data_IF_539638144204
#
_entry.id   IF_539638144204
#
_cell.length_a   1.000
_cell.length_b   1.000
_cell.length_c   1.000
_cell.angle_alpha   90.00
_cell.angle_beta   90.00
_cell.angle_gamma   90.00
#
_symmetry.space_group_name_H-M   'P 1'
#
loop_
_entity.id
_entity.type
_entity.pdbx_description
1 polymer ?
#
# COMPACT_ATOMS: atom_id res chain seq x y z
N UNK A 1 1.27 8.63 -0.23
CA UNK A 1 1.68 8.39 -1.47
C UNK A 1 2.49 9.74 -1.89
N UNK A 2 2.01 10.66 -2.09
CA UNK A 2 2.36 11.87 -2.47
C UNK A 2 4.23 11.82 -2.31
N UNK A 3 4.11 11.92 -1.45
CA UNK A 3 5.70 11.98 -0.11
C UNK A 3 6.79 10.76 -0.72
N UNK A 4 6.12 9.74 -1.02
CA UNK A 4 6.84 8.93 -1.75
C UNK A 4 7.11 9.58 -3.60
N UNK A 5 6.09 9.41 -3.58
CA UNK A 5 6.69 10.01 -5.22
C UNK A 5 7.87 11.44 -5.14
N UNK A 6 7.73 12.28 -4.19
CA UNK A 6 8.47 13.21 -3.86
C UNK A 6 9.76 12.59 -3.47
N UNK A 7 10.19 11.61 -2.92
CA UNK A 7 10.99 10.79 -2.20
C UNK A 7 11.54 10.33 -3.95
N UNK A 8 10.86 9.85 -4.52
CA UNK A 8 11.28 9.02 -5.66
C UNK A 8 12.35 10.04 -6.75
N UNK A 9 11.92 11.69 -6.74
CA UNK A 9 12.40 12.78 -7.25
C UNK A 9 13.39 13.39 -6.81
N UNK A 10 13.39 13.06 -5.30
CA UNK A 10 14.69 13.44 -4.24
C UNK A 10 15.79 12.51 -4.23
N UNK A 11 15.39 10.43 -4.62
CA UNK A 11 16.41 10.25 -4.34
C UNK A 11 17.02 10.12 -6.65
N UNK A 12 16.00 10.16 -7.57
CA UNK A 12 17.01 10.23 -8.79
C UNK A 12 17.37 11.33 -9.07
N UNK A 13 17.04 12.43 -8.36
CA UNK A 13 17.55 13.89 -9.47
C UNK A 13 18.63 14.49 -8.07
N UNK A 14 19.00 13.98 -7.19
CA UNK A 14 19.05 14.52 -5.91
C UNK A 14 18.83 16.34 -5.22
N UNK A 15 17.71 16.61 -6.20
CA UNK A 15 16.90 18.13 -5.60
C UNK A 15 16.42 17.62 -4.28
N UNK A 16 16.66 19.18 -3.71
CA UNK A 16 15.40 19.12 -2.51
C UNK A 16 14.45 18.55 -2.55
N UNK A 17 13.69 18.71 -1.50
CA UNK A 17 12.91 17.92 -1.11
C UNK A 17 11.25 18.90 -1.94
N UNK A 18 11.42 20.20 -1.56
CA UNK A 18 10.50 21.63 -1.49
C UNK A 18 10.44 21.21 -3.26
N UNK A 19 11.21 21.36 -3.80
CA UNK A 19 11.32 21.28 -5.45
C UNK A 19 10.75 19.83 -5.94
N UNK A 20 10.86 18.76 -5.24
CA UNK A 20 10.56 17.43 -5.48
C UNK A 20 9.09 17.25 -5.25
N UNK A 21 8.66 17.96 -4.39
CA UNK A 21 6.90 18.44 -4.30
C UNK A 21 6.72 18.81 -5.08
N UNK A 22 7.07 20.07 -5.46
CA UNK A 22 6.47 20.97 -6.52
C UNK A 22 6.56 20.47 -7.95
N UNK A 23 7.38 19.40 -8.20
CA UNK A 23 7.82 18.69 -9.37
C UNK A 23 6.69 17.53 -9.71
N UNK A 24 6.50 16.69 -8.39
CA UNK A 24 5.42 15.89 -8.20
C UNK A 24 3.89 16.31 -8.58
N UNK A 25 3.63 17.10 -8.21
CA UNK A 25 2.52 18.38 -8.35
C UNK A 25 2.22 17.95 -9.77
N UNK A 26 3.42 18.84 -11.03
CA UNK A 26 3.22 18.99 -12.19
C UNK A 26 2.60 17.73 -12.68
N UNK A 27 3.97 16.85 -12.12
CA UNK A 27 3.50 15.47 -12.59
C UNK A 27 2.38 14.82 -12.92
N UNK A 28 1.68 14.76 -11.70
CA UNK A 28 0.73 14.46 -11.08
C UNK A 28 -0.89 14.75 -12.05
N UNK A 29 -0.58 16.02 -12.14
CA UNK A 29 -1.39 17.00 -13.69
C UNK A 29 -1.39 16.18 -14.98
N UNK A 30 0.04 15.74 -14.99
CA UNK A 30 -0.08 15.07 -16.33
C UNK A 30 0.13 14.03 -16.54
N UNK A 31 -0.41 13.04 -15.42
CA UNK A 31 -0.73 11.69 -15.09
C UNK A 31 -1.90 11.64 -15.24
N UNK A 32 -2.93 12.91 -15.07
CA UNK A 32 -3.97 12.77 -14.70
C UNK A 32 -4.62 13.25 -16.51
N UNK A 33 -4.19 13.75 -16.72
CA UNK A 33 -4.19 14.23 -18.19
C UNK A 33 -3.97 12.99 -19.30
N UNK A 34 -3.17 12.43 -19.13
CA UNK A 34 -2.94 11.06 -19.61
C UNK A 34 -3.70 9.76 -19.54
N UNK A 35 -4.27 10.17 -18.26
CA UNK A 35 -5.48 8.99 -17.79
C UNK A 35 -6.76 9.38 -18.86
N UNK A 36 -7.09 10.52 -19.00
CA UNK A 36 -7.79 10.74 -19.74
C UNK A 36 -7.70 10.05 -21.46
N UNK A 37 -6.68 9.45 -22.27
CA UNK A 37 -6.34 9.08 -23.39
C UNK A 37 -6.18 7.39 -22.99
N UNK A 38 -6.25 6.89 -21.82
CA UNK A 38 -6.54 5.45 -21.83
C UNK A 38 -5.48 4.91 -20.25
N UNK A 39 -6.37 4.29 -19.27
CA UNK A 39 -5.85 4.08 -18.51
C UNK A 39 -4.95 2.76 -18.22
N UNK A 40 -5.07 1.76 -19.24
CA UNK A 40 -4.47 0.97 -19.43
C UNK A 40 -2.98 0.38 -19.82
N UNK A 41 -2.56 1.41 -20.89
CA UNK A 41 -1.31 1.58 -20.76
C UNK A 41 -0.27 1.78 -19.40
N UNK A 42 -0.82 2.40 -18.93
CA UNK A 42 -0.02 3.02 -17.77
C UNK A 42 0.18 2.57 -16.94
N UNK A 43 -0.62 1.74 -16.23
CA UNK A 43 -0.62 0.54 -15.33
C UNK A 43 -0.16 -0.40 -15.58
N UNK A 44 0.47 -0.94 -17.12
CA UNK A 44 1.03 -1.76 -17.54
C UNK A 44 2.55 -1.38 -17.66
N UNK A 45 3.19 -0.18 -17.58
CA UNK A 45 4.11 0.17 -17.39
C UNK A 45 4.33 -0.23 -15.66
N UNK A 46 3.87 0.95 -15.01
CA UNK A 46 3.92 0.27 -13.43
C UNK A 46 3.76 -0.78 -12.95
N UNK A 47 2.80 -1.48 -13.42
CA UNK A 47 3.23 -3.44 -13.26
C UNK A 47 4.40 -3.81 -13.54
N UNK A 48 5.21 -3.74 -15.07
CA UNK A 48 5.97 -4.13 -15.74
C UNK A 48 7.40 -3.64 -14.52
N UNK A 49 7.65 -2.03 -14.10
CA UNK A 49 8.15 -1.43 -13.38
C UNK A 49 8.77 -2.19 -11.45
N UNK A 50 7.34 -2.43 -11.03
CA UNK A 50 6.86 -2.87 -10.07
C UNK A 50 7.83 -3.90 -10.02
N UNK A 51 6.99 -4.82 -11.22
CA UNK A 51 7.99 -6.33 -11.47
C UNK A 51 9.16 -6.41 -11.46
N UNK A 52 9.40 -5.35 -12.04
CA UNK A 52 11.45 -5.49 -12.16
C UNK A 52 11.75 -5.18 -10.76
N UNK A 53 11.04 -4.51 -9.98
CA UNK A 53 11.83 -4.32 -8.53
C UNK A 53 11.79 -5.41 -7.50
N UNK A 54 10.33 -5.89 -7.86
CA UNK A 54 10.18 -7.19 -6.89
C UNK A 54 11.12 -8.24 -7.44
N UNK A 55 11.81 -8.78 -8.94
CA UNK A 55 12.17 -9.46 -9.42
C UNK A 55 13.71 -9.24 -8.15
N UNK A 56 14.08 -8.21 -8.83
CA UNK A 56 15.49 -7.86 -8.42
C UNK A 56 15.97 -7.75 -6.65
N UNK A 57 14.64 -7.64 -5.56
CA UNK A 57 14.97 -8.14 -4.51
C UNK A 57 14.72 -9.82 -4.04
N UNK A 58 13.62 -10.46 -5.19
CA UNK A 58 14.45 -12.10 -4.92
C UNK A 58 15.49 -12.20 -5.49
N UNK A 59 16.04 -11.39 -6.62
CA UNK A 59 17.55 -12.10 -6.79
C UNK A 59 18.75 -11.56 -5.89
N UNK A 60 18.08 -10.58 -5.35
CA UNK A 60 19.04 -10.15 -3.91
C UNK A 60 18.85 -10.64 -3.03
N UNK A 61 17.96 -11.12 -2.57
CA UNK A 61 17.38 -12.31 -1.22
C UNK A 61 18.50 -13.66 -1.76
N UNK A 62 18.19 -14.09 -2.54
CA UNK A 62 19.28 -15.43 -3.14
C UNK A 62 20.41 -15.10 -3.07
N UNK A 63 20.88 -13.86 -3.59
CA UNK A 63 22.32 -13.47 -3.79
C UNK A 63 23.11 -13.74 -1.47
N UNK A 64 22.04 -12.85 -0.98
CA UNK A 64 22.59 -12.56 0.63
C UNK A 64 22.43 -13.62 0.68
N UNK A 65 22.49 -15.11 0.79
CA UNK A 65 22.34 -16.38 1.30
C UNK A 65 21.53 -16.49 2.41
N UNK A 66 20.24 -15.90 2.77
CA UNK A 66 20.02 -15.82 4.25
C UNK A 66 19.88 -17.55 4.60
N UNK A 67 20.05 -17.45 6.03
CA UNK A 67 19.91 -18.67 7.03
C UNK A 67 18.20 -19.01 6.40
N UNK A 68 17.55 -19.77 5.92
CA UNK A 68 16.40 -20.05 5.13
C UNK A 68 15.32 -21.14 6.02
N UNK A 69 16.35 -22.09 7.26
CA UNK A 69 15.78 -22.59 8.45
C UNK A 69 14.84 -21.02 9.67
N UNK A 70 16.06 -20.47 9.46
CA UNK A 70 15.18 -19.32 10.50
C UNK A 70 14.55 -18.29 10.16
N UNK A 71 14.77 -17.67 8.46
CA UNK A 71 12.95 -17.10 7.79
C UNK A 71 11.95 -17.89 7.53
N UNK A 72 12.06 -19.27 7.31
CA UNK A 72 11.20 -20.08 7.61
C UNK A 72 10.34 -20.46 9.15
N UNK A 73 10.96 -20.30 9.81
CA UNK A 73 11.36 -20.94 11.38
C UNK A 73 10.08 -19.12 12.12
N UNK A 74 10.57 -18.32 11.74
CA UNK A 74 10.09 -17.03 12.01
C UNK A 74 8.79 -16.40 11.52
N UNK A 75 9.02 -17.01 10.16
CA UNK A 75 8.02 -16.55 9.49
C UNK A 75 6.50 -17.12 10.00
N UNK A 76 6.75 -18.45 10.79
CA UNK A 76 5.34 -19.00 11.16
C UNK A 76 5.28 -19.11 12.49
N UNK A 77 6.37 -18.77 13.18
CA UNK A 77 6.13 -18.65 15.05
C UNK A 77 6.75 -17.29 14.92
N UNK A 78 5.30 -16.56 15.31
CA UNK A 78 5.33 -15.17 15.59
C UNK A 78 6.32 -14.98 17.50
N UNK A 79 7.48 -14.74 16.82
CA UNK A 79 8.87 -14.32 17.95
C UNK A 79 8.27 -12.62 18.31
N UNK A 80 8.39 -12.12 19.61
CA UNK A 80 8.61 -10.80 19.13
C UNK A 80 9.27 -10.42 20.50
N UNK A 81 10.67 -9.48 20.14
CA UNK A 81 11.66 -9.37 20.88
C UNK A 81 11.51 -7.75 21.17
N UNK A 82 10.66 -7.14 22.28
CA UNK A 82 10.03 -5.86 22.85
C UNK A 82 8.99 -5.30 22.10
N UNK A 83 8.91 -4.06 22.86
CA UNK A 83 7.41 -3.22 22.56
C UNK A 83 7.76 -2.61 21.17
N UNK A 84 8.80 -2.45 21.04
CA UNK A 84 9.21 -1.58 19.74
C UNK A 84 8.88 -3.13 18.08
N UNK A 85 9.52 -4.25 18.06
CA UNK A 85 8.74 -4.89 17.44
C UNK A 85 7.19 -5.26 17.22
N UNK A 86 6.86 -5.19 18.78
CA UNK A 86 5.11 -5.25 18.55
C UNK A 86 4.86 -4.18 17.42
N UNK A 87 5.49 -3.07 17.78
CA UNK A 87 4.53 -1.80 17.45
C UNK A 87 5.08 -1.21 15.76
N UNK A 88 6.00 -1.64 15.10
CA UNK A 88 6.63 -1.89 14.05
C UNK A 88 5.57 -3.41 13.13
N UNK A 89 5.82 -4.76 13.86
CA UNK A 89 4.68 -5.44 13.19
C UNK A 89 3.03 -4.99 13.53
N UNK A 90 2.95 -4.25 14.35
CA UNK A 90 1.07 -3.57 14.32
C UNK A 90 1.46 -2.75 13.31
N UNK A 91 2.57 -1.54 12.65
CA UNK A 91 2.40 -0.84 11.61
C UNK A 91 2.49 -1.31 10.45
N UNK A 92 2.96 -2.63 10.33
CA UNK A 92 2.87 -3.14 8.97
C UNK A 92 1.77 -3.96 8.52
N UNK A 93 1.17 -4.45 9.12
CA UNK A 93 -0.04 -4.90 9.72
C UNK A 93 -1.51 -3.40 9.08
N UNK A 94 -1.25 -2.58 10.07
CA UNK A 94 -2.13 -1.42 9.65
C UNK A 94 -1.97 -0.97 8.57
N UNK A 95 -0.70 -0.94 7.87
CA UNK A 95 -0.51 -0.14 6.96
C UNK A 95 -0.91 -0.85 5.66
N UNK A 96 -0.74 -1.99 5.73
CA UNK A 96 -0.86 -2.84 4.16
C UNK A 96 -2.66 -3.20 3.98
N UNK A 97 -3.84 -3.42 5.46
CA UNK A 97 -4.88 -3.11 4.99
C UNK A 97 -5.55 -1.34 4.47
N UNK A 98 -5.49 -0.96 3.53
CA UNK A 98 -5.86 0.14 2.82
C UNK A 98 -7.48 0.44 2.53
N UNK A 99 -8.19 1.37 3.29
CA UNK A 99 -9.36 0.69 3.69
C UNK A 99 -10.38 2.05 1.86
N UNK A 100 -9.80 2.23 1.28
CA UNK A 100 -9.85 3.05 0.49
C UNK A 100 -9.82 2.05 -1.02
N UNK A 101 -8.91 1.29 -0.34
CA UNK A 101 -8.70 0.25 -1.81
C UNK A 101 -10.01 -0.84 -1.77
N UNK A 102 -10.27 -1.21 -0.72
CA UNK A 102 -11.59 -2.03 -0.59
C UNK A 102 -12.67 -1.46 -1.03
N UNK A 103 -13.31 0.14 -1.22
CA UNK A 103 -14.18 0.52 -1.67
C UNK A 103 -13.83 0.90 -3.25
N UNK A 104 -12.73 0.83 -3.94
CA UNK A 104 -12.60 1.11 -5.28
C UNK A 104 -12.66 -0.24 -5.76
N UNK A 105 -11.87 -1.09 -5.47
CA UNK A 105 -11.75 -2.71 -5.51
C UNK A 105 -13.59 -2.90 -6.27
N UNK A 106 -14.29 -2.82 -4.99
CA UNK A 106 -15.94 -3.17 -5.06
C UNK A 106 -16.62 -2.56 -6.26
N UNK A 107 -16.41 -0.84 -6.18
CA UNK A 107 -16.96 -0.63 -7.36
C UNK A 107 -16.10 -0.60 -8.58
N UNK A 108 -14.95 -0.85 -8.87
CA UNK A 108 -14.36 -1.63 -10.12
C UNK A 108 -14.84 -2.86 -11.01
N UNK A 109 -15.36 -3.92 -10.21
CA UNK A 109 -16.04 -5.05 -9.76
C UNK A 109 -17.47 -4.77 -10.26
N UNK A 110 -18.27 -3.56 -9.67
CA UNK A 110 -19.45 -3.15 -10.34
C UNK A 110 -19.63 -3.02 -11.70
N UNK A 111 -20.44 -4.07 -12.89
CA UNK A 111 -20.61 -3.95 -13.99
C UNK A 111 -19.52 -4.94 -15.30
N UNK A 112 -18.05 -4.87 -14.69
CA UNK A 112 -17.29 -5.46 -14.92
C UNK A 112 -17.66 -6.79 -16.14
N UNK A 113 -18.56 -7.88 -15.32
CA UNK A 113 -18.64 -8.39 -16.14
C UNK A 113 -20.75 -9.13 -15.68
N UNK A 114 -21.67 -8.84 -16.08
CA UNK A 114 -22.97 -8.86 -15.42
C UNK A 114 -23.56 -10.54 -15.38
N UNK A 115 -24.14 -11.38 -14.50
CA UNK A 115 -24.06 -12.74 -14.57
C UNK A 115 -25.36 -12.76 -14.20
N UNK A 116 -26.53 -12.94 -14.88
CA UNK A 116 -27.50 -13.31 -13.73
C UNK A 116 -27.65 -15.07 -13.25
N UNK A 117 -27.31 -15.77 -13.98
CA UNK A 117 -27.03 -17.69 -13.72
C UNK A 117 -26.16 -17.55 -12.62
N UNK A 118 -26.32 -18.17 -11.13
CA UNK A 118 -25.87 -18.61 -9.82
C UNK A 118 -24.75 -19.33 -10.17
N UNK A 119 -24.83 -20.02 -11.38
CA UNK A 119 -23.32 -21.18 -11.17
C UNK A 119 -22.12 -20.25 -11.94
N UNK A 120 -22.33 -19.27 -13.16
CA UNK A 120 -21.39 -19.00 -13.80
C UNK A 120 -21.11 -17.61 -13.09
N UNK A 121 -21.97 -16.80 -11.78
CA UNK A 121 -21.63 -15.94 -10.46
C UNK A 121 -20.48 -16.92 -9.67
N UNK A 122 -20.94 -17.84 -9.49
CA UNK A 122 -19.68 -18.45 -8.53
C UNK A 122 -18.13 -19.02 -9.24
N UNK A 123 -18.51 -18.94 -10.74
CA UNK A 123 -17.41 -18.78 -11.60
C UNK A 123 -16.47 -17.71 -11.77
N UNK A 124 -17.05 -16.89 -12.08
CA UNK A 124 -16.91 -15.48 -11.36
C UNK A 124 -15.94 -14.96 -10.39
N UNK A 125 -16.53 -15.49 -9.27
CA UNK A 125 -16.12 -15.45 -7.95
C UNK A 125 -15.00 -16.17 -7.76
N UNK A 126 -14.58 -17.52 -8.06
CA UNK A 126 -13.88 -17.88 -7.98
C UNK A 126 -12.69 -17.39 -9.13
N UNK A 127 -12.57 -16.60 -9.93
CA UNK A 127 -11.76 -16.20 -10.86
C UNK A 127 -10.91 -15.11 -10.22
N UNK A 128 -12.02 -14.06 -9.57
CA UNK A 128 -11.54 -13.16 -9.08
C UNK A 128 -11.00 -13.43 -7.76
N UNK A 129 -10.95 -14.13 -6.77
CA UNK A 129 -10.51 -14.84 -5.73
C UNK A 129 -9.36 -15.49 -6.21
N UNK A 130 -8.81 -16.03 -7.56
CA UNK A 130 -7.71 -16.50 -7.61
C UNK A 130 -6.71 -15.53 -8.35
N UNK A 131 -7.30 -13.81 -8.86
CA UNK A 131 -6.78 -12.54 -9.44
C UNK A 131 -6.09 -12.04 -7.81
N UNK A 132 -7.25 -11.91 -6.88
CA UNK A 132 -6.75 -11.15 -5.64
C UNK A 132 -5.80 -11.68 -5.01
N UNK A 133 -5.83 -13.21 -5.10
CA UNK A 133 -4.84 -14.26 -4.44
C UNK A 133 -3.43 -14.25 -5.10
N UNK A 134 -3.41 -14.20 -6.51
CA UNK A 134 -1.86 -14.08 -7.13
C UNK A 134 -1.52 -12.49 -7.16
N UNK A 135 -2.54 -11.51 -7.07
CA UNK A 135 -1.80 -10.39 -7.20
C UNK A 135 -1.78 -9.90 -5.18
N UNK A 136 -1.73 -10.12 -4.60
CA UNK A 136 -2.32 -9.82 -3.04
C UNK A 136 -0.91 -11.24 -2.39
N UNK A 137 -0.92 -12.23 -3.14
CA UNK A 137 0.56 -13.02 -2.97
C UNK A 137 1.57 -12.42 -3.46
N UNK A 138 1.57 -12.10 -4.38
CA UNK A 138 3.11 -11.48 -5.42
C UNK A 138 3.78 -10.13 -4.42
N UNK A 139 2.37 -9.53 -4.10
CA UNK A 139 2.50 -8.03 -3.11
C UNK A 139 3.51 -8.35 -1.57
N UNK A 140 2.79 -9.81 -1.53
CA UNK A 140 3.13 -10.40 0.35
C UNK A 140 4.62 -10.78 0.03
N UNK A 141 5.03 -11.25 -1.33
CA UNK A 141 6.00 -12.16 -1.43
C UNK A 141 7.25 -11.11 -1.63
N UNK A 142 7.16 -9.95 -2.12
CA UNK A 142 7.67 -8.92 -2.74
C UNK A 142 8.05 -7.92 -1.18
N UNK A 143 6.79 -7.44 -0.15
CA UNK A 143 7.37 -7.00 1.03
C UNK A 143 7.96 -7.97 1.92
N UNK A 144 7.73 -9.28 2.39
CA UNK A 144 8.77 -10.37 2.45
C UNK A 144 10.33 -10.35 2.18
N UNK A 145 10.48 -10.12 1.11
CA UNK A 145 11.57 -10.07 0.64
C UNK A 145 12.22 -8.45 0.62
N UNK A 146 11.86 -7.47 1.27
CA UNK A 146 12.29 -6.52 1.29
C UNK A 146 12.49 -6.45 2.52
N UNK A 147 11.88 -7.04 3.62
CA UNK A 147 12.06 -7.46 4.94
C UNK A 147 13.09 -7.88 5.25
N UNK A 148 13.11 -9.18 4.65
CA UNK A 148 14.32 -10.18 4.91
C UNK A 148 16.01 -9.38 4.25
N UNK A 149 15.80 -8.95 3.40
CA UNK A 149 16.89 -7.69 2.33
C UNK A 149 17.28 -6.74 3.57
N UNK A 150 16.52 -6.06 4.06
CA UNK A 150 16.30 -4.89 4.76
C UNK A 150 17.41 -6.09 6.71
N UNK A 151 16.86 -6.73 6.96
CA UNK A 151 17.70 -8.01 8.19
C UNK A 151 18.81 -8.09 8.05
N UNK A 152 18.93 -8.93 6.62
CA UNK A 152 20.60 -9.16 6.32
C UNK A 152 21.69 -8.65 6.04
N UNK A 153 21.08 -6.97 5.44
CA UNK A 153 22.03 -5.96 5.06
C UNK A 153 21.87 -4.84 6.07
N UNK A 154 21.17 -4.50 7.05
CA UNK A 154 21.57 -3.75 7.80
C UNK A 154 22.01 -4.34 9.33
N UNK A 155 21.20 -5.08 9.51
CA UNK A 155 21.51 -5.62 11.49
C UNK A 155 22.27 -6.10 11.04
N UNK A 156 23.08 -7.07 10.17
CA UNK A 156 24.09 -7.85 10.29
C UNK A 156 25.41 -7.44 10.59
N UNK A 157 25.29 -6.04 9.31
CA UNK A 157 26.01 -4.87 9.34
C UNK A 157 26.46 -3.90 10.69
N UNK A 158 25.49 -4.19 12.08
CA UNK A 158 25.52 -3.11 13.10
C UNK A 158 24.85 -1.91 13.11
N UNK A 159 24.20 -1.76 11.88
CA UNK A 159 23.41 -0.37 11.55
C UNK A 159 21.73 -0.34 11.68
N UNK A 160 21.73 -0.18 13.21
CA UNK A 160 20.65 -0.17 13.82
C UNK A 160 19.80 1.21 13.83
N UNK A 161 20.08 2.33 13.16
CA UNK A 161 19.73 3.52 13.13
C UNK A 161 19.29 3.71 11.47
N UNK A 162 18.50 2.72 10.84
CA UNK A 162 18.71 2.88 9.62
C UNK A 162 16.54 2.91 9.58
N UNK A 163 16.07 4.40 9.45
CA UNK A 163 14.79 4.00 9.33
C UNK A 163 14.34 4.88 8.08
N UNK A 164 15.35 5.19 6.96
CA UNK A 164 14.29 6.03 5.99
C UNK A 164 14.68 5.67 4.62
N UNK A 165 13.92 5.51 3.85
CA UNK A 165 13.75 5.29 2.29
C UNK A 165 15.02 5.49 1.46
N UNK A 166 15.66 7.00 2.19
CA UNK A 166 16.68 7.06 1.22
C UNK A 166 17.92 6.00 1.45
N UNK A 167 18.19 5.70 2.80
CA UNK A 167 19.06 4.71 2.67
C UNK A 167 19.66 3.20 2.37
N UNK A 168 17.64 2.60 2.17
CA UNK A 168 17.80 1.68 1.48
C UNK A 168 17.90 1.78 -0.07
N UNK A 169 17.57 3.29 -0.58
CA UNK A 169 18.32 3.41 -1.85
C UNK A 169 19.53 3.48 -2.68
N UNK A 170 20.24 3.73 -0.96
CA UNK A 170 21.70 4.02 -1.52
C UNK A 170 22.51 2.40 -1.39
N UNK A 171 21.65 1.47 -0.44
CA UNK A 171 22.25 0.20 -0.40
C UNK A 171 22.00 -0.87 -1.67
N UNK A 172 21.41 -0.56 -1.86
CA UNK A 172 21.03 -0.98 -3.50
C UNK A 172 22.18 -0.62 -4.51
N UNK A 173 22.98 0.13 -4.33
CA UNK A 173 23.72 0.77 -5.26
C UNK A 173 25.27 -0.22 -5.44
N UNK A 174 26.46 -0.82 -4.09
CA UNK A 174 27.13 -1.82 -3.77
C UNK A 174 27.03 -2.48 -4.68
N UNK A 175 25.86 -3.45 -4.15
CA UNK A 175 25.67 -4.78 -4.40
C UNK A 175 24.98 -5.05 -5.74
N UNK A 176 24.57 -4.28 -6.73
CA UNK A 176 24.16 -4.18 -8.03
C UNK A 176 24.42 -3.25 -8.72
N UNK A 177 25.07 -2.39 -8.51
CA UNK A 177 25.28 -1.56 -9.35
C UNK A 177 24.47 -0.24 -9.64
N UNK A 178 25.05 0.97 -9.96
CA UNK A 178 23.93 2.27 -10.19
C UNK A 178 22.62 1.88 -10.37
N UNK A 179 22.80 1.19 -11.79
CA UNK A 179 21.19 1.10 -12.75
C UNK A 179 20.01 0.45 -11.67
N UNK A 180 20.24 -0.32 -10.82
CA UNK A 180 18.86 -0.85 -9.91
C UNK A 180 18.48 0.21 -9.02
N UNK A 181 19.58 1.03 -8.10
CA UNK A 181 18.90 2.28 -7.63
C UNK A 181 18.39 3.29 -8.14
N UNK A 182 18.61 3.30 -9.51
CA UNK A 182 17.33 4.50 -10.79
C UNK A 182 16.48 3.38 -10.86
N UNK A 183 16.57 2.28 -11.03
CA UNK A 183 15.26 0.92 -11.32
C UNK A 183 13.88 1.41 -9.84
N UNK A 184 14.74 1.61 -8.76
CA UNK A 184 14.06 1.47 -7.18
C UNK A 184 13.59 2.50 -7.82
N UNK A 185 14.18 3.88 -7.42
CA UNK A 185 13.57 5.06 -7.43
C UNK A 185 12.55 5.59 -8.37
N UNK A 186 12.77 5.31 -9.60
CA UNK A 186 11.89 5.49 -10.54
C UNK A 186 10.55 4.43 -10.54
N UNK A 187 10.74 3.32 -9.60
CA UNK A 187 9.70 2.40 -9.32
C UNK A 187 8.54 2.92 -8.68
N UNK A 188 9.49 3.41 -7.59
CA UNK A 188 8.97 4.30 -6.25
C UNK A 188 7.92 5.52 -6.64
N UNK A 189 8.92 6.47 -7.63
CA UNK A 189 7.98 7.88 -8.26
C UNK A 189 6.82 7.19 -8.89
N UNK A 190 6.52 5.96 -9.50
CA UNK A 190 5.88 5.71 -10.56
C UNK A 190 4.69 5.22 -10.05
N UNK A 191 5.22 4.00 -8.67
CA UNK A 191 4.02 3.58 -7.61
C UNK A 191 3.37 4.84 -7.03
N UNK A 192 4.05 5.49 -6.59
CA UNK A 192 3.74 6.80 -5.89
C UNK A 192 2.68 7.62 -6.86
N UNK A 193 3.24 7.63 -7.59
CA UNK A 193 1.82 8.58 -8.82
C UNK A 193 0.88 7.88 -8.77
N UNK A 194 1.44 6.56 -9.34
CA UNK A 194 -0.17 5.42 -9.54
C UNK A 194 -1.01 5.70 -8.57
N UNK A 195 -0.20 5.72 -7.19
CA UNK A 195 -1.54 4.88 -6.29
C UNK A 195 -2.06 6.41 -5.60
N UNK A 196 -1.04 7.65 -5.80
CA UNK A 196 -2.24 8.61 -5.98
C UNK A 196 -3.28 9.09 -6.87
N UNK A 197 -3.65 8.60 -7.97
CA UNK A 197 -4.79 8.51 -8.83
C UNK A 197 -5.75 7.40 -8.30
N UNK A 198 -5.44 6.43 -7.92
CA UNK A 198 -5.98 5.33 -7.19
C UNK A 198 -6.65 6.22 -5.86
N UNK A 199 -6.19 6.80 -5.07
CA UNK A 199 -6.72 7.50 -4.09
C UNK A 199 -7.60 8.06 -4.29
N UNK A 200 -7.54 9.47 -5.64
CA UNK A 200 -8.73 10.20 -5.91
C UNK A 200 -9.38 9.39 -6.89
N UNK A 201 -9.67 8.79 -7.39
CA UNK A 201 -10.94 7.40 -8.01
C UNK A 201 -11.18 6.80 -6.80
N UNK A 202 -10.98 6.54 -5.48
CA UNK A 202 -11.44 5.88 -4.58
C UNK A 202 -12.06 6.92 -3.87
N UNK A 203 -11.65 8.12 -4.22
CA UNK A 203 -12.43 9.68 -3.29
C UNK A 203 -13.45 9.49 -4.05
N UNK A 204 -13.60 9.35 -5.14
CA UNK A 204 -14.43 9.93 -6.28
C UNK A 204 -15.59 8.64 -6.32
N UNK A 205 -15.76 7.51 -5.76
CA UNK A 205 -16.60 6.19 -5.55
C UNK A 205 -17.48 6.69 -4.24
N UNK A 206 -16.50 7.03 -2.78
CA UNK A 206 -17.19 7.05 -1.76
C UNK A 206 -18.21 8.11 -1.68
N UNK A 207 -17.27 9.19 -2.44
CA UNK A 207 -18.27 10.62 -2.62
C UNK A 207 -19.72 10.58 -3.17
N UNK A 208 -19.11 10.04 -4.24
CA UNK A 208 -20.35 9.70 -5.17
C UNK A 208 -21.97 8.59 -4.42
N UNK A 209 -21.03 7.58 -3.92
CA UNK A 209 -21.59 6.51 -3.50
C UNK A 209 -22.55 6.95 -2.16
N UNK A 210 -21.71 8.00 -1.11
CA UNK A 210 -22.44 8.25 0.12
C UNK A 210 -22.86 9.49 0.27
N UNK A 211 -22.37 10.54 -0.96
CA UNK A 211 -22.56 11.74 -0.32
C UNK A 211 -23.75 12.41 -2.07
N UNK A 212 -23.48 11.75 -2.85
CA UNK A 212 -24.18 11.67 -4.24
C UNK A 212 -23.68 12.99 -5.03
N UNK A 213 -22.32 13.50 -4.61
CA UNK A 213 -21.89 14.86 -4.95
C UNK A 213 -20.53 13.91 -6.08
N UNK A 214 -20.75 15.04 -7.16
CA UNK A 214 -19.85 15.10 -7.94
C UNK A 214 -18.70 16.31 -7.88
N UNK A 215 -17.57 16.40 -8.03
CA UNK A 215 -16.01 16.76 -8.02
C UNK A 215 -15.59 16.74 -8.67
N UNK A 216 -14.70 17.67 -10.09
CA UNK A 216 -14.17 17.55 -11.24
C UNK A 216 -13.13 17.34 -10.67
N UNK A 217 -12.21 16.53 -11.20
CA UNK A 217 -11.10 15.62 -10.49
C UNK A 217 -9.63 16.76 -10.46
N UNK A 218 -9.73 17.62 -11.24
CA UNK A 218 -8.97 18.50 -10.93
C UNK A 218 -9.27 19.38 -9.39
N UNK A 219 -10.00 19.86 -8.88
CA UNK A 219 -10.46 20.24 -7.64
C UNK A 219 -9.45 18.90 -6.80
N UNK A 220 -10.31 17.99 -6.68
CA UNK A 220 -10.33 16.91 -5.61
C UNK A 220 -8.72 16.88 -6.12
N UNK A 221 -7.62 16.53 -6.86
CA UNK A 221 -6.86 16.66 -6.85
C UNK A 221 -6.01 17.77 -6.32
N UNK A 222 -6.14 19.02 -6.24
CA UNK A 222 -5.88 20.42 -5.74
C UNK A 222 -5.95 20.22 -4.04
N UNK A 223 -7.11 19.45 -3.69
CA UNK A 223 -7.40 19.78 -2.29
C UNK A 223 -6.17 18.38 -1.86
N UNK A 224 -6.36 17.69 -1.88
CA UNK A 224 -5.49 16.50 -1.97
C UNK A 224 -4.07 16.10 -1.86
N UNK A 225 -3.59 17.48 -2.56
CA UNK A 225 -2.24 17.93 -2.47
C UNK A 225 -1.66 19.19 -1.73
N UNK A 226 -2.81 19.80 -1.41
CA UNK A 226 -2.39 20.50 -0.76
C UNK A 226 -1.52 20.36 0.92
N UNK A 227 -2.38 19.74 0.98
CA UNK A 227 -1.59 19.12 3.07
C UNK A 227 -0.49 18.53 2.59
N UNK A 228 0.12 17.68 1.59
CA UNK A 228 1.28 17.20 1.31
C UNK A 228 2.46 18.38 0.97
N UNK A 229 2.01 19.87 0.23
CA UNK A 229 2.57 21.10 -0.45
C UNK A 229 3.19 21.45 1.10
N UNK A 230 2.38 21.70 2.05
CA UNK A 230 2.25 22.34 3.20
C UNK A 230 3.22 21.69 4.11
N UNK A 231 3.21 20.48 4.38
CA UNK A 231 4.40 19.80 4.93
C UNK A 231 5.55 20.04 4.83
N UNK A 232 5.89 19.63 3.18
CA UNK A 232 7.46 20.13 2.93
C UNK A 232 7.80 21.22 2.67
N UNK A 233 7.14 22.25 2.19
CA UNK A 233 7.34 23.69 2.58
C UNK A 233 7.89 24.08 4.21
N UNK A 234 7.03 23.83 5.08
CA UNK A 234 7.17 23.79 6.57
C UNK A 234 8.54 22.99 6.76
N UNK A 235 9.05 22.20 5.73
CA UNK A 235 10.33 21.41 6.57
C UNK A 235 10.27 20.21 7.40
N UNK A 236 9.15 19.49 7.88
CA UNK A 236 8.57 18.62 8.48
C UNK A 236 9.21 17.45 8.40
N UNK A 237 9.14 16.59 9.50
CA UNK A 237 9.82 15.32 9.28
C UNK A 237 9.00 14.40 8.41
N UNK A 238 9.75 13.91 7.28
CA UNK A 238 8.67 12.85 6.17
C UNK A 238 8.10 11.43 6.59
N UNK A 239 9.16 11.27 7.61
CA UNK A 239 8.89 9.93 8.54
C UNK A 239 7.38 10.61 9.37
N UNK A 240 7.61 11.14 10.45
CA UNK A 240 6.30 11.81 11.01
C UNK A 240 5.03 12.17 10.69
N UNK A 241 5.31 13.00 9.49
CA UNK A 241 3.94 13.38 8.62
C UNK A 241 3.76 11.69 7.87
N UNK A 242 4.44 10.72 7.42
CA UNK A 242 3.69 9.18 7.41
C UNK A 242 2.71 8.71 8.29
N UNK A 243 3.53 8.89 9.55
CA UNK A 243 2.95 8.31 10.56
C UNK A 243 1.48 8.81 11.26
N UNK A 244 1.57 10.24 11.02
CA UNK A 244 0.08 11.37 11.06
C UNK A 244 -0.60 10.14 10.12
N UNK A 245 -0.21 10.30 8.93
CA UNK A 245 -0.89 9.91 7.56
C UNK A 245 -1.72 8.43 7.60
N UNK A 246 -0.69 7.74 8.81
CA UNK A 246 -1.24 6.39 9.24
C UNK A 246 -2.16 6.31 9.68
N UNK A 247 -1.83 7.34 11.20
CA UNK A 247 -3.17 7.32 12.01
C UNK A 247 -4.48 7.81 11.88
N UNK A 248 -4.34 8.62 10.37
CA UNK A 248 -6.04 8.90 9.92
C UNK A 248 -6.29 8.26 9.20
N UNK A 249 -5.78 7.07 8.20
CA UNK A 249 -5.96 5.93 7.81
C UNK A 249 -6.64 4.53 9.04
N UNK A 250 -6.53 4.78 10.09
CA UNK A 250 -6.16 3.42 11.19
C UNK A 250 -7.87 4.35 11.30
N UNK A 251 -8.12 5.14 11.19
CA UNK A 251 -9.37 5.82 12.14
C UNK A 251 -10.78 5.46 10.85
N UNK A 252 -10.41 5.71 9.59
CA UNK A 252 -11.24 5.15 8.65
C UNK A 252 -11.12 3.93 8.67
N UNK A 253 -10.59 2.74 8.99
CA UNK A 253 -10.64 1.30 9.00
C UNK A 253 -12.08 0.89 9.15
N UNK A 254 -12.55 1.07 10.52
CA UNK A 254 -13.44 0.00 11.22
C UNK A 254 -14.78 0.21 10.45
N UNK A 255 -14.59 1.51 9.61
CA UNK A 255 -16.03 2.13 8.81
C UNK A 255 -16.01 1.52 7.72
N UNK A 256 -14.79 0.82 7.06
CA UNK A 256 -14.92 -0.11 5.98
C UNK A 256 -14.79 -1.38 6.13
N UNK A 257 -14.36 -2.17 7.40
CA UNK A 257 -14.34 -3.36 7.23
C UNK A 257 -15.56 -3.64 8.03
N UNK A 258 -16.46 -2.86 8.70
CA UNK A 258 -17.81 -3.31 9.71
C UNK A 258 -18.60 -4.12 9.31
N UNK A 259 -19.35 -2.81 7.91
CA UNK A 259 -20.46 -2.95 6.88
C UNK A 259 -19.67 -3.76 6.00
N UNK A 260 -18.33 -3.75 5.10
CA UNK A 260 -18.34 -4.82 4.39
C UNK A 260 -18.28 -6.32 4.93
N UNK A 261 -18.24 -6.55 6.38
CA UNK A 261 -18.16 -7.78 7.10
C UNK A 261 -20.05 -8.31 7.32
N UNK A 262 -20.62 -7.30 7.59
CA UNK A 262 -22.04 -7.64 7.75
C UNK A 262 -22.74 -7.29 6.40
N UNK A 263 -22.44 -6.74 5.46
CA UNK A 263 -22.75 -6.81 4.09
C UNK A 263 -22.61 -8.08 3.28
N UNK A 264 -21.56 -8.67 2.89
CA UNK A 264 -21.31 -10.08 2.81
C UNK A 264 -21.52 -11.22 3.51
N UNK A 265 -22.31 -11.18 4.49
CA UNK A 265 -22.67 -11.92 5.71
C UNK A 265 -24.29 -11.94 5.43
N UNK A 266 -24.83 -10.70 4.65
CA UNK A 266 -26.54 -10.68 4.56
C UNK A 266 -26.87 -11.15 3.54
N UNK A 267 -27.91 -12.64 3.69
CA UNK A 267 -28.37 -13.41 2.98
C UNK A 267 -29.47 -12.46 1.63
N UNK A 268 -30.03 -11.11 2.07
CA UNK A 268 -30.92 -10.40 1.25
C UNK A 268 -29.79 -9.68 0.14
N UNK A 269 -29.00 -9.22 0.44
CA UNK A 269 -27.87 -8.93 -0.14
C UNK A 269 -26.76 -9.67 -1.37
N UNK A 270 -26.21 -10.40 -0.54
CA UNK A 270 -25.46 -11.85 -1.19
C UNK A 270 -26.21 -12.57 -1.51
N UNK A 271 -27.54 -13.05 -1.76
CA UNK A 271 -28.00 -14.45 -2.27
C UNK A 271 -27.25 -15.68 -2.24
N UNK A 272 -26.62 -16.32 -3.09
CA UNK A 272 -26.10 -17.50 -3.28
C UNK A 272 -24.60 -17.49 -2.96
N UNK A 273 -24.03 -16.45 -2.74
CA UNK A 273 -22.61 -15.58 -2.19
C UNK A 273 -22.47 -15.95 -1.06
N UNK A 274 -23.48 -15.44 -0.30
CA UNK A 274 -23.48 -15.22 1.27
C UNK A 274 -21.90 -16.31 2.01
N UNK A 275 -21.49 -15.38 2.55
CA UNK A 275 -20.01 -15.87 3.19
C UNK A 275 -20.60 -17.20 4.41
N UNK A 276 -19.71 -18.12 4.39
CA UNK A 276 -19.80 -19.58 5.35
C UNK A 276 -19.61 -19.11 6.39
N UNK A 277 -20.09 -19.37 7.26
CA UNK A 277 -20.07 -19.37 9.06
C UNK A 277 -18.58 -19.12 9.29
N UNK A 278 -17.45 -20.03 8.82
CA UNK A 278 -16.13 -19.99 9.13
C UNK A 278 -15.76 -18.63 8.26
N UNK A 279 -15.71 -18.10 7.29
CA UNK A 279 -15.28 -17.10 6.40
C UNK A 279 -15.46 -15.95 7.61
N UNK A 280 -16.69 -16.23 8.01
CA UNK A 280 -17.75 -15.15 8.61
C UNK A 280 -16.70 -14.42 10.14
N UNK A 281 -16.54 -16.18 10.85
CA UNK A 281 -15.98 -15.77 12.27
C UNK A 281 -14.34 -15.58 12.14
N UNK A 282 -13.37 -16.39 11.21
CA UNK A 282 -12.49 -15.61 10.51
C UNK A 282 -12.67 -14.32 10.35
N UNK A 283 -13.23 -13.26 9.08
CA UNK A 283 -13.31 -12.26 8.89
C UNK A 283 -13.58 -11.32 9.94
N UNK A 284 -14.45 -11.23 10.92
CA UNK A 284 -14.51 -11.37 12.24
C UNK A 284 -13.13 -10.93 13.26
N UNK A 285 -12.56 -12.45 13.21
CA UNK A 285 -10.81 -12.63 14.04
C UNK A 285 -10.14 -11.68 13.56
N UNK A 286 -9.88 -11.63 12.61
CA UNK A 286 -9.35 -10.59 11.46
C UNK A 286 -9.69 -9.06 11.83
N UNK A 287 -10.28 -8.77 11.73
CA UNK A 287 -11.37 -7.17 11.89
C UNK A 287 -10.86 -7.22 13.50
N UNK A 288 -11.16 -7.91 14.03
CA UNK A 288 -10.94 -7.85 15.43
C UNK A 288 -9.36 -7.24 16.05
N UNK A 289 -8.80 -8.12 15.53
CA UNK A 289 -7.24 -8.32 15.59
C UNK A 289 -7.01 -7.07 14.78
N UNK A 290 -7.06 -6.68 13.85
CA UNK A 290 -6.61 -5.22 12.96
C UNK A 290 -7.21 -3.96 13.93
N UNK A 291 -8.01 -3.93 14.17
CA UNK A 291 -8.56 -3.08 15.34
C UNK A 291 -7.66 -2.86 16.48
N UNK A 292 -8.05 -3.60 16.96
CA UNK A 292 -7.14 -3.68 18.48
C UNK A 292 -5.36 -3.03 17.57
N UNK A 293 -4.63 -3.86 17.18
CA UNK A 293 -3.41 -3.26 16.71
C UNK A 293 -3.37 -2.23 16.06
N UNK A 294 -4.77 -1.36 15.51
CA UNK A 294 -4.83 -0.20 15.11
C UNK A 294 -5.08 0.54 16.14
N UNK A 295 -6.21 0.93 17.24
CA UNK A 295 -5.99 1.15 18.59
C UNK A 295 -4.85 1.46 19.60
N UNK A 296 -4.18 0.29 19.02
CA UNK A 296 -2.50 0.22 20.08
C UNK A 296 -1.73 1.76 19.37
N UNK A 297 -1.71 1.17 18.13
CA UNK A 297 -1.30 2.26 17.47
C UNK A 297 -1.40 3.71 17.53
N UNK A 298 -2.66 3.82 17.80
CA UNK A 298 -3.28 5.14 18.00
C UNK A 298 -2.80 5.44 19.17
N UNK A 299 -2.40 4.78 20.30
CA UNK A 299 -2.08 4.93 21.51
C UNK A 299 -0.96 5.23 22.04
N UNK A 300 0.05 4.38 21.22
CA UNK A 300 1.60 4.39 21.68
C UNK A 300 1.92 5.83 20.95
N UNK A 301 1.23 6.39 19.46
CA UNK A 301 2.10 7.65 18.96
C UNK A 301 1.31 8.50 19.79
N UNK A 302 -0.03 8.68 20.38
CA UNK A 302 -0.50 9.70 21.29
C UNK A 302 0.21 9.84 22.60
N UNK A 303 0.52 8.63 23.41
CA UNK A 303 1.51 8.70 24.69
C UNK A 303 2.69 8.74 24.72
N UNK A 304 3.65 8.45 23.06
CA UNK A 304 5.10 8.38 22.74
C UNK A 304 5.71 7.33 23.46
N UNK A 305 5.12 6.19 23.68
CA UNK A 305 5.74 4.59 24.21
C UNK A 305 6.02 3.64 23.05
#
# INVERSE_FOLDING_TARGET
EFLGAALGFNLLLGIPMWIAGILTGITTFIVLALERRGFRSLEAVISAMVGMVAISYVIETIIVKPVWGEVLYHSVVPAFSGSESILLAAGILGATVMPHAIYLHSALMQGRVVVKKPTLLKRLFRYELVDILIAMGVASLVNGAMLVMSAFTFHANGLTNIGTIQMAYKTLEPLLGKASSYVFGFSLLMSGLSSASVGTMSGQVIMQGFLNWEIPVWVRRLVTMVPSLIVIFLGLDPTRTLVISQVLLSFGLPFAIIPLIRFTSDKRLMGVLVNRKITNILAWGVAGLILLLNFYLIYATFTGA
#
